data_IF_621564336706
#
_entry.id   IF_621564336706
#
_cell.length_a   1.000
_cell.length_b   1.000
_cell.length_c   1.000
_cell.angle_alpha   90.00
_cell.angle_beta   90.00
_cell.angle_gamma   90.00
#
_symmetry.space_group_name_H-M   'P 1'
#
loop_
_entity.id
_entity.type
_entity.pdbx_description
1 polymer ?
#
# COMPACT_ATOMS: atom_id res chain seq x y z
N UNK A 1 -3.64 4.73 22.54
CA UNK A 1 -3.81 4.63 21.33
C UNK A 1 -3.65 3.39 20.35
N UNK A 2 -4.50 2.91 20.26
CA UNK A 2 -4.78 1.79 19.49
C UNK A 2 -4.19 0.99 18.61
N UNK A 3 -2.61 0.77 19.04
CA UNK A 3 -2.20 0.36 17.76
C UNK A 3 -2.36 -1.31 17.08
N UNK A 4 -1.86 -1.64 15.96
CA UNK A 4 -2.30 -2.82 15.77
C UNK A 4 -1.98 -4.08 16.43
N UNK A 5 -1.82 -4.83 16.85
CA UNK A 5 -0.63 -6.04 17.53
C UNK A 5 0.01 -6.69 15.74
N UNK A 6 1.23 -6.77 15.67
CA UNK A 6 1.37 -7.34 14.63
C UNK A 6 1.57 -8.51 14.15
N UNK A 7 1.40 -9.69 15.11
CA UNK A 7 0.49 -10.96 15.06
C UNK A 7 -0.87 -10.53 14.68
N UNK A 8 -2.02 -9.81 14.74
CA UNK A 8 -2.99 -9.44 14.25
C UNK A 8 -3.04 -9.30 13.19
N UNK A 9 -2.40 -7.88 12.47
CA UNK A 9 -2.40 -7.90 11.41
C UNK A 9 -1.81 -8.99 10.51
N UNK A 10 -0.74 -9.69 10.36
CA UNK A 10 -0.11 -10.93 10.17
C UNK A 10 -1.06 -11.73 9.68
N UNK A 11 -1.84 -12.42 10.65
CA UNK A 11 -3.36 -13.03 10.70
C UNK A 11 -4.53 -12.65 9.90
N UNK A 12 -4.65 -11.27 10.17
CA UNK A 12 -5.72 -11.22 9.22
C UNK A 12 -5.46 -11.05 7.64
N UNK A 13 -4.13 -10.67 6.88
CA UNK A 13 -3.48 -10.45 5.91
C UNK A 13 -3.55 -12.47 5.52
N UNK A 14 -3.15 -13.11 5.87
CA UNK A 14 -3.00 -14.23 6.20
C UNK A 14 -4.66 -14.78 5.36
N UNK A 15 -5.55 -14.69 6.04
CA UNK A 15 -7.11 -15.06 6.19
C UNK A 15 -7.99 -14.14 4.43
N UNK A 16 -6.72 -13.09 4.13
CA UNK A 16 -7.50 -12.38 3.10
C UNK A 16 -7.78 -10.81 3.66
N UNK A 17 -8.18 -10.89 5.03
CA UNK A 17 -8.47 -9.54 5.71
C UNK A 17 -7.11 -8.23 5.57
N UNK A 18 -7.73 -7.12 5.47
CA UNK A 18 -6.74 -5.90 5.25
C UNK A 18 -7.06 -5.02 6.14
N UNK A 19 -6.59 -3.88 7.04
CA UNK A 19 -7.49 -2.90 7.49
C UNK A 19 -7.07 -1.34 6.75
N UNK A 20 -8.05 -0.91 7.13
CA UNK A 20 -8.03 0.56 6.64
C UNK A 20 -8.70 1.39 7.90
N UNK A 21 -8.09 2.92 8.00
CA UNK A 21 -8.79 3.59 9.61
C UNK A 21 -9.48 5.00 8.09
N UNK A 22 -10.38 5.14 9.26
CA UNK A 22 -11.27 6.96 9.00
C UNK A 22 -11.01 7.35 10.45
N UNK A 23 -10.77 8.47 10.61
CA UNK A 23 -10.70 9.33 12.00
C UNK A 23 -9.95 8.69 12.79
N UNK A 24 -9.15 7.61 12.63
CA UNK A 24 -8.40 7.33 13.60
C UNK A 24 -9.00 6.05 14.06
N UNK A 25 -10.06 5.25 13.45
CA UNK A 25 -10.80 4.19 13.69
C UNK A 25 -10.25 3.13 12.77
N UNK A 26 -10.50 1.88 13.05
CA UNK A 26 -9.53 1.21 12.04
C UNK A 26 -10.84 0.35 12.05
N UNK A 27 -10.87 -0.03 10.53
CA UNK A 27 -11.73 -0.55 9.72
C UNK A 27 -11.30 -2.11 9.23
N UNK A 28 -12.10 -3.29 8.96
CA UNK A 28 -11.48 -4.45 8.51
C UNK A 28 -12.51 -5.03 7.58
N UNK A 29 -11.48 -4.90 6.56
CA UNK A 29 -12.12 -5.50 4.50
C UNK A 29 -11.65 -6.26 4.44
N UNK A 30 -12.97 -7.66 3.82
CA UNK A 30 -12.40 -8.68 3.14
C UNK A 30 -13.68 -8.64 2.13
N UNK A 31 -13.48 -8.02 0.79
CA UNK A 31 -14.16 -7.97 -0.52
C UNK A 31 -14.44 -8.96 -0.91
N UNK A 32 -15.50 -9.35 -1.18
CA UNK A 32 -15.78 -10.47 -2.36
C UNK A 32 -15.13 -10.77 -3.76
N UNK A 33 -14.95 -9.38 -4.03
CA UNK A 33 -14.59 -9.51 -5.50
C UNK A 33 -13.48 -9.09 -5.21
N UNK A 34 -12.36 -9.43 -5.88
CA UNK A 34 -10.93 -9.33 -4.71
C UNK A 34 -10.32 -7.94 -6.20
N UNK A 35 -9.65 -7.22 -6.20
CA UNK A 35 -8.66 -6.44 -7.07
C UNK A 35 -7.19 -7.13 -7.15
N UNK A 36 -6.64 -7.97 -8.11
CA UNK A 36 -5.55 -8.19 -8.25
C UNK A 36 -4.71 -7.43 -9.69
N UNK A 37 -3.70 -7.58 -9.14
CA UNK A 37 -2.84 -7.22 -10.10
C UNK A 37 -1.69 -8.45 -10.77
N UNK A 38 -2.27 -9.06 -11.60
CA UNK A 38 -0.96 -10.03 -12.22
C UNK A 38 0.37 -9.38 -12.81
N UNK A 39 1.56 -9.79 -12.20
CA UNK A 39 2.53 -9.10 -12.54
C UNK A 39 3.96 -10.45 -13.64
N UNK A 40 2.53 -11.33 -14.09
CA UNK A 40 2.76 -12.07 -15.84
C UNK A 40 3.23 -11.44 -16.93
N UNK A 41 2.89 -12.63 -17.96
CA UNK A 41 3.20 -11.64 -19.20
C UNK A 41 1.58 -10.71 -19.78
N UNK A 42 0.89 -10.48 -18.62
CA UNK A 42 -0.83 -9.66 -18.86
C UNK A 42 -0.20 -8.09 -17.82
N UNK A 43 0.99 -8.17 -17.96
CA UNK A 43 1.07 -6.63 -16.91
C UNK A 43 1.39 -5.33 -18.17
N UNK A 44 0.46 -5.03 -18.41
CA UNK A 44 0.65 -3.31 -19.18
C UNK A 44 1.33 -2.64 -19.04
N UNK A 45 2.81 -2.42 -19.64
CA UNK A 45 3.24 -1.10 -19.48
C UNK A 45 3.45 -0.27 -20.36
N UNK A 46 2.53 1.05 -20.62
CA UNK A 46 2.34 1.56 -21.94
C UNK A 46 3.55 2.36 -21.96
N UNK A 47 3.58 2.68 -23.57
CA UNK A 47 4.44 2.97 -24.54
C UNK A 47 5.37 3.80 -23.97
N UNK A 48 4.45 5.06 -23.85
CA UNK A 48 5.44 6.32 -22.92
C UNK A 48 6.27 6.21 -21.87
N UNK A 49 5.49 5.29 -20.93
CA UNK A 49 6.13 5.02 -19.97
C UNK A 49 7.49 4.08 -20.44
N UNK A 50 7.45 3.18 -20.66
CA UNK A 50 8.71 1.98 -21.21
C UNK A 50 10.14 2.71 -21.44
N UNK A 51 9.34 3.63 -22.69
CA UNK A 51 10.51 4.77 -23.00
C UNK A 51 10.78 5.92 -21.85
N UNK A 52 10.30 6.33 -21.08
CA UNK A 52 10.65 6.97 -20.18
C UNK A 52 11.56 6.32 -19.74
N UNK A 53 11.07 5.56 -19.03
CA UNK A 53 11.97 4.38 -18.01
C UNK A 53 13.28 3.98 -18.25
N UNK A 54 13.26 3.92 -20.08
CA UNK A 54 14.61 3.51 -20.47
C UNK A 54 15.58 5.00 -20.58
N UNK A 55 15.81 6.00 -19.94
CA UNK A 55 16.46 6.99 -19.39
C UNK A 55 16.82 6.55 -17.93
N UNK A 56 16.50 6.02 -17.40
CA UNK A 56 16.69 6.15 -16.09
C UNK A 56 16.64 7.01 -15.19
N UNK A 57 15.75 7.99 -15.01
CA UNK A 57 15.96 9.15 -14.80
C UNK A 57 15.73 8.92 -12.71
N UNK A 58 15.22 8.10 -12.39
CA UNK A 58 15.23 7.89 -10.89
C UNK A 58 16.57 6.44 -10.65
N UNK A 59 16.49 6.81 -9.39
CA UNK A 59 17.12 5.39 -8.04
C UNK A 59 16.25 4.65 -7.80
N UNK A 60 16.39 3.52 -8.08
CA UNK A 60 15.22 2.43 -6.80
C UNK A 60 16.25 1.86 -6.08
N UNK A 61 15.47 2.27 -4.62
CA UNK A 61 15.79 1.42 -3.55
C UNK A 61 14.66 0.98 -2.93
N UNK A 62 15.39 -0.08 -1.99
CA UNK A 62 13.79 -0.87 -1.63
C UNK A 62 14.59 -0.91 0.36
N UNK A 63 13.27 -0.80 0.86
CA UNK A 63 13.34 -0.82 2.33
C UNK A 63 14.43 0.27 3.03
N UNK A 64 14.34 1.24 2.03
CA UNK A 64 15.40 2.37 2.55
C UNK A 64 15.29 3.61 3.79
N UNK A 65 13.32 3.96 3.40
CA UNK A 65 12.67 4.76 4.09
C UNK A 65 11.31 4.29 4.06
N UNK A 66 11.11 3.60 4.84
CA UNK A 66 9.59 2.73 5.14
C UNK A 66 8.57 4.26 5.30
N UNK A 67 9.15 4.64 6.67
CA UNK A 67 7.71 5.44 7.01
C UNK A 67 8.08 6.82 6.57
N UNK A 68 9.12 7.44 5.46
CA UNK A 68 9.09 8.62 4.92
C UNK A 68 8.10 8.27 3.57
N UNK A 69 8.02 7.12 3.05
CA UNK A 69 7.42 6.71 1.85
C UNK A 69 5.61 6.48 2.52
N UNK A 70 5.87 6.09 3.80
CA UNK A 70 4.08 5.67 4.17
C UNK A 70 3.58 7.35 4.56
N UNK A 71 4.49 8.13 4.71
CA UNK A 71 4.11 9.29 5.33
C UNK A 71 3.91 9.88 4.03
N UNK A 72 4.44 9.93 2.51
CA UNK A 72 4.48 10.51 1.39
C UNK A 72 2.85 9.73 0.66
N UNK A 73 2.78 8.44 0.84
CA UNK A 73 1.95 7.87 0.39
C UNK A 73 0.44 8.39 1.11
N UNK A 74 0.24 9.36 2.41
CA UNK A 74 -0.57 9.38 3.39
C UNK A 74 -1.51 10.92 2.92
N UNK A 75 -0.25 11.80 2.26
CA UNK A 75 -0.09 12.92 1.36
C UNK A 75 -1.19 12.83 0.32
N UNK A 76 -3.01 13.17 0.73
CA UNK A 76 -3.93 12.77 -0.58
C UNK A 76 -4.89 13.48 0.00
N UNK A 77 -5.44 14.62 -0.67
CA UNK A 77 -7.54 14.73 -0.47
C UNK A 77 -8.04 13.96 -0.08
N UNK A 78 -8.10 12.49 0.06
CA UNK A 78 -9.02 11.35 0.57
C UNK A 78 -7.96 10.49 0.96
N UNK A 79 -7.37 10.00 2.58
CA UNK A 79 -6.95 8.89 2.42
C UNK A 79 -7.03 8.26 3.58
N UNK A 80 -7.17 7.04 3.79
CA UNK A 80 -7.71 5.86 4.79
C UNK A 80 -5.95 5.89 5.60
N UNK A 81 -4.72 6.10 5.10
CA UNK A 81 -3.76 6.48 5.78
C UNK A 81 -3.78 7.37 6.98
N UNK A 82 -4.07 6.91 7.92
CA UNK A 82 -4.04 7.88 9.71
C UNK A 82 -3.00 7.11 10.42
N UNK A 83 -2.56 8.22 10.95
CA UNK A 83 -1.85 7.79 11.97
C UNK A 83 -1.35 6.81 13.02
N UNK A 84 -2.33 5.47 13.11
CA UNK A 84 -3.12 4.38 13.88
C UNK A 84 -2.78 3.18 12.56
N UNK A 85 -2.32 3.62 10.90
CA UNK A 85 -1.94 2.76 10.79
C UNK A 85 -0.22 2.61 10.30
N UNK A 86 0.16 3.90 10.35
CA UNK A 86 1.58 3.96 10.54
C UNK A 86 2.31 3.71 11.72
N UNK A 87 1.76 3.95 12.64
CA UNK A 87 2.20 3.51 13.94
C UNK A 87 2.41 2.40 14.29
#
# INVERSE_FOLDING_TARGET
MEHIPAHVLLGAYSEGVFPMAEDGEIYWFSPLTRGIIPIDERFHIPRGLKRAMKKEPFEIRINSAFSDVMAGCAVRQETWIDQVIIE
#
